data_IF_643486706563
#
_entry.id   IF_643486706563
#
_cell.length_a   1.000
_cell.length_b   1.000
_cell.length_c   1.000
_cell.angle_alpha   90.00
_cell.angle_beta   90.00
_cell.angle_gamma   90.00
#
_symmetry.space_group_name_H-M   'P 1'
#
loop_
_entity.id
_entity.type
_entity.pdbx_description
1 polymer ?
#
# COMPACT_ATOMS: atom_id res chain seq x y z
N UNK A 1 -13.74 7.02 -5.09
CA UNK A 1 -13.93 5.73 -4.50
C UNK A 1 -14.21 4.45 -5.14
N UNK A 2 -13.54 5.06 -6.71
CA UNK A 2 -13.82 4.98 -8.50
C UNK A 2 -13.24 3.54 -8.95
N UNK A 3 -12.36 2.88 -8.72
CA UNK A 3 -11.42 1.68 -9.70
C UNK A 3 -10.88 0.82 -9.04
N UNK A 4 -11.27 0.25 -8.04
CA UNK A 4 -11.44 -0.57 -7.01
C UNK A 4 -12.75 -1.01 -7.28
N UNK A 5 -12.40 -2.56 -7.88
CA UNK A 5 -13.40 -3.61 -8.73
C UNK A 5 -14.07 -4.20 -7.33
N UNK A 6 -13.42 -4.61 -6.10
CA UNK A 6 -13.66 -4.87 -4.97
C UNK A 6 -13.41 -3.95 -3.56
N UNK A 7 -13.90 -2.59 -4.31
CA UNK A 7 -14.28 -1.51 -3.11
C UNK A 7 -15.31 -2.00 -1.91
N UNK A 8 -14.95 -2.24 -0.17
CA UNK A 8 -15.73 -1.55 -0.02
C UNK A 8 -15.69 -0.74 0.98
N UNK A 9 -16.32 0.09 1.32
CA UNK A 9 -15.96 1.72 2.32
C UNK A 9 -15.16 1.41 3.90
N UNK A 10 -15.79 -0.01 3.97
CA UNK A 10 -15.20 0.35 5.93
C UNK A 10 -13.57 -0.28 5.62
N UNK A 11 -13.60 -1.28 4.97
CA UNK A 11 -12.07 -1.84 4.72
C UNK A 11 -10.82 -0.78 3.97
N UNK A 12 -12.16 0.11 2.91
CA UNK A 12 -11.08 0.87 2.03
C UNK A 12 -10.47 2.12 3.46
N UNK A 13 -11.67 3.18 4.22
CA UNK A 13 -11.66 3.87 4.79
C UNK A 13 -10.67 3.70 5.85
N UNK A 14 -10.97 2.56 6.19
CA UNK A 14 -9.90 1.80 7.54
C UNK A 14 -8.68 1.72 7.44
N UNK A 15 -8.39 0.89 5.73
CA UNK A 15 -6.72 0.92 5.44
C UNK A 15 -6.27 2.14 5.32
N UNK A 16 -7.29 2.93 5.03
CA UNK A 16 -6.29 4.63 4.18
C UNK A 16 -6.22 5.22 5.45
N UNK A 17 -6.93 5.03 6.56
CA UNK A 17 -6.98 5.98 8.04
C UNK A 17 -5.83 5.03 8.93
N UNK A 18 -5.30 4.02 8.45
CA UNK A 18 -4.34 3.33 9.66
C UNK A 18 -2.68 3.86 8.38
N UNK A 19 -3.05 4.04 7.00
CA UNK A 19 -1.82 4.45 6.90
C UNK A 19 -1.60 5.78 6.62
N UNK A 20 -2.37 6.77 7.01
CA UNK A 20 -2.59 8.54 7.50
C UNK A 20 -1.98 8.43 8.77
N UNK A 21 -1.86 7.02 9.64
CA UNK A 21 -1.74 7.38 10.91
C UNK A 21 -2.49 7.93 11.60
N UNK A 22 -4.13 8.05 11.34
CA UNK A 22 -5.22 9.02 12.07
C UNK A 22 -6.46 8.34 12.48
N UNK A 23 -5.90 6.84 12.01
CA UNK A 23 -7.37 5.54 12.69
C UNK A 23 -6.56 5.04 14.02
N UNK A 24 -7.31 4.11 14.04
CA UNK A 24 -7.15 3.24 15.79
C UNK A 24 -5.81 2.52 15.96
N UNK A 25 -5.25 2.81 16.63
CA UNK A 25 -3.53 1.75 16.94
C UNK A 25 -2.58 3.56 15.70
N UNK A 26 -2.32 4.70 15.97
CA UNK A 26 -1.36 5.20 15.40
C UNK A 26 -0.36 4.68 15.77
N UNK A 27 0.20 4.08 14.84
CA UNK A 27 2.12 3.71 14.95
C UNK A 27 2.60 5.07 14.30
N UNK A 28 2.99 5.83 15.41
CA UNK A 28 3.99 6.66 14.72
C UNK A 28 4.98 6.20 14.04
N UNK A 29 5.63 7.29 12.99
CA UNK A 29 6.73 6.89 11.80
C UNK A 29 6.19 5.63 11.03
N UNK A 30 5.34 4.92 10.79
CA UNK A 30 5.08 3.95 9.94
C UNK A 30 5.38 4.63 8.06
N UNK A 31 6.07 4.76 7.84
CA UNK A 31 6.36 5.00 6.42
C UNK A 31 6.96 3.65 5.72
N UNK A 32 6.59 3.51 4.42
CA UNK A 32 7.01 2.55 3.39
C UNK A 32 8.79 3.24 2.92
N UNK A 33 9.71 2.32 2.76
CA UNK A 33 10.78 2.28 2.24
C UNK A 33 10.87 1.86 1.06
N UNK A 34 10.27 2.70 -0.03
CA UNK A 34 9.83 1.90 -1.29
C UNK A 34 10.81 1.46 -1.80
N UNK A 35 11.76 1.29 -1.72
CA UNK A 35 13.15 0.83 -2.57
C UNK A 35 13.68 -0.68 -1.79
N UNK A 36 13.62 -0.60 -0.28
CA UNK A 36 13.45 -1.94 0.77
C UNK A 36 12.28 -2.99 0.02
N UNK A 37 10.97 -2.41 -0.26
CA UNK A 37 9.83 -3.29 -0.74
C UNK A 37 9.98 -3.44 -1.72
N UNK A 38 10.70 -2.70 -3.01
CA UNK A 38 10.84 -3.86 -3.97
C UNK A 38 12.26 -4.57 -4.49
N UNK A 39 13.30 -4.16 -3.45
CA UNK A 39 14.04 -5.49 -3.29
C UNK A 39 14.12 -6.66 -2.60
N UNK A 40 12.45 -6.51 -1.63
CA UNK A 40 12.41 -7.56 -0.70
C UNK A 40 11.25 -8.30 -1.79
N UNK A 41 10.58 -7.80 -2.24
CA UNK A 41 9.17 -8.57 -2.51
C UNK A 41 9.15 -8.29 -4.54
N UNK A 42 10.22 -7.80 -4.78
CA UNK A 42 9.97 -7.88 -6.91
C UNK A 42 11.75 -7.60 -6.89
N UNK A 43 12.82 -8.49 -6.35
CA UNK A 43 14.17 -8.93 -6.65
C UNK A 43 14.20 -8.82 -8.25
N UNK A 44 13.68 -9.78 -8.64
CA UNK A 44 13.89 -10.30 -10.45
C UNK A 44 12.96 -8.97 -11.31
N UNK A 45 12.49 -7.78 -10.67
CA UNK A 45 11.47 -6.92 -11.30
C UNK A 45 10.25 -7.82 -12.65
N UNK A 46 9.98 -8.69 -12.42
CA UNK A 46 9.08 -9.09 -12.84
C UNK A 46 7.96 -8.56 -12.62
N UNK A 47 7.56 -7.80 -11.23
CA UNK A 47 6.07 -7.28 -11.53
C UNK A 47 6.51 -5.99 -12.24
N UNK A 48 7.56 -5.05 -11.84
CA UNK A 48 7.77 -3.68 -12.42
C UNK A 48 7.72 -3.87 -14.14
N UNK A 49 8.67 -4.82 -14.43
CA UNK A 49 8.69 -5.09 -15.55
C UNK A 49 7.43 -5.22 -16.62
N UNK A 50 6.53 -6.05 -16.22
CA UNK A 50 4.96 -6.47 -16.66
C UNK A 50 3.75 -5.00 -16.77
N UNK A 51 4.28 -4.26 -15.61
CA UNK A 51 3.46 -3.13 -15.45
C UNK A 51 3.98 -1.32 -16.05
N UNK A 52 4.92 -1.27 -15.95
CA UNK A 52 5.93 -0.05 -16.33
C UNK A 52 6.75 -0.33 -17.75
N UNK A 53 6.31 -1.11 -18.46
CA UNK A 53 6.78 -1.55 -19.54
C UNK A 53 6.61 -0.43 -20.75
#
# INVERSE_FOLDING_TARGET
EELLIDYDPCSNYGNWMYLAGVGNDPRPNRAFNLEKQAEYYDPDHKFRNLWLG
#
